data_IF_961852219482
#
_entry.id   IF_961852219482
#
_cell.length_a   1.000
_cell.length_b   1.000
_cell.length_c   1.000
_cell.angle_alpha   90.00
_cell.angle_beta   90.00
_cell.angle_gamma   90.00
#
_symmetry.space_group_name_H-M   'P 1'
#
loop_
_entity.id
_entity.type
_entity.pdbx_description
1 polymer ?
#
# COMPACT_ATOMS: atom_id res chain seq x y z
N UNK A 1 13.68 1.13 18.85
CA UNK A 1 13.35 2.55 18.55
C UNK A 1 14.05 3.03 17.65
N UNK A 2 13.41 3.48 16.46
CA UNK A 2 13.13 3.93 15.40
C UNK A 2 12.68 5.51 15.49
N UNK A 3 13.66 6.55 15.78
CA UNK A 3 13.11 7.62 15.92
C UNK A 3 12.59 8.70 14.74
N UNK A 4 11.44 8.60 15.04
CA UNK A 4 10.58 9.75 14.33
C UNK A 4 11.81 11.04 13.89
N UNK A 5 12.60 11.21 12.96
CA UNK A 5 12.79 12.24 12.18
C UNK A 5 11.58 13.45 12.19
N UNK A 6 11.35 14.28 12.98
CA UNK A 6 10.57 15.26 13.15
C UNK A 6 10.59 16.34 11.53
N UNK A 7 9.61 16.17 10.91
CA UNK A 7 9.48 16.72 9.57
C UNK A 7 9.79 16.82 8.20
N UNK A 8 10.26 15.41 8.38
CA UNK A 8 11.38 14.72 6.46
C UNK A 8 9.99 14.07 5.82
N UNK A 9 9.86 14.35 5.02
CA UNK A 9 8.92 13.46 3.91
C UNK A 9 9.75 12.14 3.30
N UNK A 10 9.13 10.58 3.51
CA UNK A 10 10.02 9.84 3.17
C UNK A 10 9.49 9.19 2.08
N UNK A 11 10.16 8.66 1.49
CA UNK A 11 9.86 7.77 0.18
C UNK A 11 10.51 6.42 0.00
N UNK A 12 8.74 6.17 -0.46
CA UNK A 12 9.00 4.19 -0.68
C UNK A 12 9.21 3.45 -1.71
N UNK A 13 9.84 2.39 -1.79
CA UNK A 13 9.32 1.68 -2.79
C UNK A 13 8.19 0.28 -3.18
N UNK A 14 7.65 0.35 -4.01
CA UNK A 14 6.66 -0.47 -4.57
C UNK A 14 6.85 -1.98 -5.03
N UNK A 15 6.80 -2.95 -3.94
CA UNK A 15 7.42 -4.10 -4.40
C UNK A 15 5.61 -4.57 -4.80
N UNK A 16 5.58 -4.57 -6.31
CA UNK A 16 3.97 -4.50 -7.20
C UNK A 16 4.13 -6.40 -7.43
N UNK A 17 3.25 -7.04 -6.67
CA UNK A 17 3.16 -8.35 -6.32
C UNK A 17 2.47 -8.74 -8.00
N UNK A 18 1.89 -7.94 -8.80
CA UNK A 18 1.18 -8.35 -9.68
C UNK A 18 2.17 -7.93 -11.37
N UNK A 19 3.51 -7.62 -10.58
CA UNK A 19 4.57 -7.21 -12.03
C UNK A 19 5.61 -7.94 -12.38
N UNK A 20 5.70 -8.99 -10.60
CA UNK A 20 7.38 -9.63 -10.45
C UNK A 20 6.63 -10.97 -9.63
N UNK A 21 7.40 -12.24 -10.31
CA UNK A 21 7.68 -13.02 -9.31
C UNK A 21 8.57 -12.82 -7.88
N UNK A 22 7.74 -14.30 -7.33
CA UNK A 22 8.35 -13.58 -5.85
C UNK A 22 9.58 -13.59 -5.28
N UNK A 23 10.70 -13.83 -6.60
CA UNK A 23 12.40 -14.15 -6.18
C UNK A 23 12.66 -13.13 -6.45
N UNK A 24 12.55 -12.45 -7.62
CA UNK A 24 12.18 -11.23 -8.02
C UNK A 24 11.91 -9.62 -7.24
N UNK A 25 10.83 -9.82 -6.77
CA UNK A 25 10.50 -9.09 -5.79
C UNK A 25 11.17 -9.03 -4.47
N UNK A 26 11.75 -10.00 -3.70
CA UNK A 26 13.08 -10.40 -2.77
C UNK A 26 14.39 -9.92 -3.65
N UNK A 27 14.57 -9.94 -4.52
CA UNK A 27 16.13 -9.18 -5.12
C UNK A 27 15.43 -7.44 -4.82
N UNK A 28 14.31 -7.32 -5.68
CA UNK A 28 13.88 -5.73 -5.67
C UNK A 28 14.16 -4.79 -4.72
N UNK A 29 13.68 -5.61 -3.56
CA UNK A 29 13.52 -5.06 -2.18
C UNK A 29 14.90 -4.88 -1.74
N UNK A 30 15.77 -5.72 -1.73
CA UNK A 30 17.22 -5.80 -1.71
C UNK A 30 17.86 -4.83 -2.18
N UNK A 31 17.51 -4.25 -3.70
CA UNK A 31 18.29 -3.66 -4.31
C UNK A 31 17.63 -1.64 -3.54
N UNK A 32 16.31 -2.04 -3.35
CA UNK A 32 15.34 -1.05 -3.20
C UNK A 32 16.10 0.06 -1.75
N UNK A 33 16.23 -1.02 -1.19
CA UNK A 33 17.16 -0.87 0.37
C UNK A 33 18.53 -0.30 0.17
N UNK A 34 19.71 -0.57 -0.80
CA UNK A 34 20.49 -0.16 -1.12
C UNK A 34 20.94 0.78 -1.50
N UNK A 35 19.49 1.43 -2.41
CA UNK A 35 19.14 2.79 -2.97
C UNK A 35 18.73 3.37 -2.29
N UNK A 36 18.95 3.38 -1.27
CA UNK A 36 18.05 4.16 -0.17
C UNK A 36 16.48 4.55 0.19
N UNK A 37 15.77 3.94 -0.24
CA UNK A 37 14.43 3.65 -0.14
C UNK A 37 14.68 3.79 1.46
N UNK A 38 13.25 4.72 2.46
CA UNK A 38 13.42 4.77 3.62
C UNK A 38 12.03 3.36 3.98
N UNK A 39 11.48 2.83 3.33
CA UNK A 39 10.55 1.99 3.05
C UNK A 39 10.17 1.46 2.20
N UNK A 40 9.75 0.10 2.19
CA UNK A 40 8.71 -0.71 1.00
C UNK A 40 6.98 -0.99 1.21
N UNK A 41 6.59 -0.42 0.71
CA UNK A 41 4.96 -1.22 0.87
C UNK A 41 4.64 -2.43 -0.52
N UNK A 42 4.24 -3.49 0.25
CA UNK A 42 3.86 -5.06 -0.84
C UNK A 42 2.30 -4.92 -1.35
N UNK A 43 1.94 -4.51 -2.54
CA UNK A 43 0.67 -5.33 -2.35
C UNK A 43 0.22 -6.79 -2.48
N UNK A 44 -1.15 -6.96 -1.54
CA UNK A 44 -1.55 -8.28 -1.67
C UNK A 44 -2.90 -8.69 -1.99
N UNK A 45 -2.34 -9.02 -3.47
CA UNK A 45 -3.29 -8.98 -4.60
C UNK A 45 -3.32 -10.88 -5.03
N UNK A 46 -4.35 -11.06 -5.57
CA UNK A 46 -4.65 -12.76 -5.98
C UNK A 46 -4.51 -12.48 -7.61
N UNK A 47 -5.06 -11.53 -8.40
CA UNK A 47 -4.91 -11.36 -9.35
C UNK A 47 -4.34 -10.55 -9.60
N UNK A 48 -3.56 -10.34 -11.10
CA UNK A 48 -2.95 -8.64 -11.29
C UNK A 48 -4.33 -8.05 -11.79
N UNK A 49 -4.24 -7.07 -12.25
CA UNK A 49 -5.27 -5.73 -12.83
C UNK A 49 -5.40 -5.92 -14.12
N UNK A 50 -3.98 -6.36 -14.89
CA UNK A 50 -4.39 -6.69 -16.44
C UNK A 50 -3.79 -7.66 -16.68
N UNK A 51 -4.22 -8.86 -17.42
CA UNK A 51 -3.15 -10.23 -17.46
C UNK A 51 -1.91 -9.72 -18.39
N UNK A 52 -1.49 -8.80 -18.92
CA UNK A 52 -0.20 -8.16 -19.00
C UNK A 52 0.87 -7.81 -18.11
N UNK A 53 0.28 -8.14 -16.78
CA UNK A 53 1.41 -7.71 -15.57
C UNK A 53 2.16 -9.23 -15.15
N UNK A 54 1.31 -10.22 -15.11
CA UNK A 54 1.53 -11.10 -15.56
C UNK A 54 1.92 -12.25 -14.42
N UNK A 55 1.97 -11.79 -13.71
CA UNK A 55 2.03 -12.20 -11.65
C UNK A 55 0.81 -11.75 -10.62
N UNK A 56 1.02 -13.06 -9.52
CA UNK A 56 0.26 -12.70 -8.28
C UNK A 56 1.03 -13.35 -7.32
N UNK A 57 2.03 -13.31 -6.64
CA UNK A 57 2.76 -14.42 -5.74
C UNK A 57 1.94 -13.42 -4.36
N UNK A 58 2.09 -14.54 -3.41
CA UNK A 58 1.09 -14.64 -1.87
C UNK A 58 2.05 -13.37 -1.14
N UNK A 59 1.28 -12.16 -0.71
CA UNK A 59 2.36 -11.10 -0.39
C UNK A 59 2.98 -11.54 0.60
N UNK A 60 2.17 -12.02 1.86
CA UNK A 60 2.78 -12.31 3.12
C UNK A 60 4.02 -13.30 3.30
N UNK A 61 4.01 -14.33 2.11
CA UNK A 61 4.89 -15.47 1.93
C UNK A 61 6.68 -14.16 1.68
N UNK A 62 5.73 -13.70 0.54
CA UNK A 62 7.06 -12.83 -0.34
C UNK A 62 7.65 -12.03 0.97
N UNK A 63 6.84 -10.99 1.68
CA UNK A 63 7.08 -10.18 2.70
C UNK A 63 7.59 -10.94 3.74
N UNK A 64 7.64 -12.27 4.00
CA UNK A 64 8.67 -13.05 5.11
C UNK A 64 9.91 -13.37 4.79
N UNK A 65 10.11 -13.03 3.17
CA UNK A 65 11.63 -13.37 2.98
C UNK A 65 12.39 -12.13 2.56
N UNK A 66 11.78 -11.40 2.10
CA UNK A 66 12.04 -9.95 2.07
C UNK A 66 12.57 -9.66 3.74
N UNK A 67 11.68 -9.64 4.46
CA UNK A 67 11.76 -9.08 5.96
C UNK A 67 13.26 -10.01 6.30
N UNK A 68 13.34 -10.60 5.72
CA UNK A 68 14.76 -11.36 6.52
C UNK A 68 16.11 -11.47 5.28
N UNK A 69 15.89 -10.75 3.94
CA UNK A 69 16.39 -10.36 3.23
C UNK A 69 16.94 -8.63 3.41
N UNK A 70 16.44 -8.05 4.50
CA UNK A 70 16.74 -6.90 4.13
C UNK A 70 16.57 -6.44 5.80
N UNK A 71 17.55 -5.24 6.09
CA UNK A 71 18.40 -4.91 7.56
C UNK A 71 17.47 -3.40 8.56
N UNK A 72 16.93 -2.40 7.65
CA UNK A 72 16.98 -1.27 8.15
C UNK A 72 15.84 -0.87 6.90
N UNK A 73 15.04 -1.11 6.13
CA UNK A 73 14.27 -0.39 5.39
C UNK A 73 12.59 -0.54 5.92
N UNK A 74 11.74 -0.16 6.13
CA UNK A 74 10.73 -0.69 6.52
C UNK A 74 9.61 -1.11 5.74
N UNK A 75 8.81 -2.10 6.43
CA UNK A 75 8.09 -3.17 5.31
C UNK A 75 6.16 -3.07 5.92
N UNK A 76 5.63 -2.89 4.73
CA UNK A 76 3.85 -2.48 4.53
C UNK A 76 3.20 -3.31 4.30
N UNK A 77 1.51 -3.88 4.36
CA UNK A 77 0.78 -4.40 2.99
C UNK A 77 0.41 -2.97 2.97
N UNK A 78 0.17 -2.84 1.35
CA UNK A 78 -0.64 -1.72 0.85
C UNK A 78 -1.22 -2.31 -0.37
N UNK A 79 -2.94 -2.46 0.39
CA UNK A 79 -3.09 -3.15 1.60
C UNK A 79 -3.90 -4.64 1.44
N UNK A 80 -3.76 -4.99 2.96
CA UNK A 80 -4.23 -6.72 3.15
C UNK A 80 -5.97 -6.49 3.41
N UNK A 81 -6.67 -6.81 2.77
CA UNK A 81 -8.48 -7.31 3.53
C UNK A 81 -8.16 -8.40 3.85
N UNK A 82 -8.66 -8.04 5.83
CA UNK A 82 -8.80 -8.86 6.94
C UNK A 82 -10.54 -9.33 6.36
N UNK A 83 -11.36 -9.29 5.25
CA UNK A 83 -12.88 -9.37 5.72
C UNK A 83 -13.48 -10.71 4.76
N UNK A 84 -12.36 -11.20 3.75
CA UNK A 84 -13.07 -11.76 2.46
C UNK A 84 -12.64 -13.40 3.19
N UNK A 85 -10.97 -13.12 2.43
CA UNK A 85 -10.33 -13.83 1.51
C UNK A 85 -9.37 -14.36 3.24
N UNK A 86 -9.48 -12.99 3.81
CA UNK A 86 -8.43 -13.92 5.20
C UNK A 86 -9.34 -13.54 6.37
N UNK A 87 -9.54 -14.44 7.11
CA UNK A 87 -9.67 -14.42 8.23
C UNK A 87 -8.67 -13.27 9.34
N UNK A 88 -9.48 -12.39 10.35
CA UNK A 88 -8.70 -11.31 11.06
C UNK A 88 -7.51 -11.50 11.57
N UNK A 89 -8.31 -13.33 12.93
CA UNK A 89 -7.47 -13.87 13.60
C UNK A 89 -6.09 -14.40 12.57
N UNK A 90 -6.12 -15.07 11.31
CA UNK A 90 -5.38 -15.06 10.67
C UNK A 90 -4.32 -13.55 10.46
N UNK A 91 -5.56 -12.83 10.15
CA UNK A 91 -3.93 -11.49 9.58
C UNK A 91 -3.08 -11.42 11.17
N UNK A 92 -4.12 -11.27 12.30
CA UNK A 92 -3.25 -11.03 13.58
C UNK A 92 -1.88 -12.08 13.68
N UNK A 93 -1.86 -13.17 13.34
CA UNK A 93 -0.75 -14.20 13.32
C UNK A 93 -0.08 -13.69 12.40
N UNK A 94 -0.29 -13.53 11.20
CA UNK A 94 0.59 -13.27 10.23
C UNK A 94 1.08 -12.03 10.19
N UNK A 95 0.55 -10.77 10.87
CA UNK A 95 1.48 -9.38 11.35
C UNK A 95 2.12 -9.73 12.87
N UNK A 96 1.85 -10.70 13.85
CA UNK A 96 2.95 -10.44 14.54
C UNK A 96 4.22 -11.50 14.43
N UNK A 97 3.91 -12.52 13.53
CA UNK A 97 4.70 -13.44 13.03
C UNK A 97 5.85 -12.32 12.34
N UNK A 98 5.71 -11.46 11.19
CA UNK A 98 6.09 -10.81 9.97
C UNK A 98 6.70 -9.46 11.25
N UNK A 99 6.21 -9.19 12.00
CA UNK A 99 6.83 -7.65 12.70
C UNK A 99 8.42 -8.56 13.34
N UNK A 100 7.69 -9.58 14.13
CA UNK A 100 9.11 -10.38 14.86
C UNK A 100 10.62 -11.10 13.68
N UNK A 101 9.99 -11.10 12.87
CA UNK A 101 10.76 -11.64 11.64
C UNK A 101 11.51 -9.78 11.22
N UNK A 102 10.74 -9.07 11.16
CA UNK A 102 11.66 -7.47 10.56
C UNK A 102 11.93 -6.71 11.89
N UNK A 103 12.45 -7.16 12.60
CA UNK A 103 13.16 -6.51 14.09
C UNK A 103 11.90 -5.21 14.40
N UNK A 104 10.84 -5.42 14.22
CA UNK A 104 10.12 -4.03 14.50
C UNK A 104 9.48 -2.82 13.27
N UNK A 105 10.15 -3.51 12.32
CA UNK A 105 10.24 -2.40 10.96
C UNK A 105 8.97 -2.71 10.41
N UNK A 106 7.93 -3.52 10.32
CA UNK A 106 6.85 -3.88 9.82
C UNK A 106 5.57 -2.61 10.20
N UNK A 107 4.27 -2.38 9.67
CA UNK A 107 3.50 -2.00 9.54
C UNK A 107 1.78 -2.62 8.70
N UNK A 108 1.09 -2.87 9.40
CA UNK A 108 -0.02 -3.35 9.31
C UNK A 108 -0.68 -2.58 8.11
N UNK A 109 -0.98 -2.59 7.07
CA UNK A 109 -1.50 -2.00 5.96
C UNK A 109 -3.27 -2.82 5.41
N UNK A 110 -4.03 -2.01 6.02
CA UNK A 110 -5.58 -2.48 6.12
C UNK A 110 -6.54 -2.15 5.14
N UNK A 111 -7.33 -2.82 4.58
CA UNK A 111 -8.29 -2.38 3.86
C UNK A 111 -9.65 -2.62 3.59
N UNK A 112 -10.80 -2.37 2.66
CA UNK A 112 -11.98 -2.64 2.51
C UNK A 112 -12.32 -3.80 1.46
N UNK A 113 -11.06 -3.83 0.98
CA UNK A 113 -10.32 -4.86 -0.61
C UNK A 113 -11.49 -4.28 -1.96
N UNK A 114 -10.95 -5.01 -2.67
CA UNK A 114 -11.62 -4.89 -4.10
C UNK A 114 -11.96 -6.42 -4.52
N UNK A 115 -13.12 -6.46 -5.92
CA UNK A 115 -13.79 -7.54 -5.73
C UNK A 115 -12.87 -8.63 -6.37
N UNK A 116 -11.99 -8.05 -7.15
CA UNK A 116 -10.95 -8.18 -8.01
C UNK A 116 -10.23 -9.68 -7.24
N UNK A 117 -9.66 -9.34 -5.78
CA UNK A 117 -8.85 -10.07 -5.12
C UNK A 117 -9.66 -10.76 -3.99
N UNK A 118 -11.05 -10.46 -3.71
CA UNK A 118 -11.82 -11.10 -2.77
C UNK A 118 -13.04 -12.01 -3.26
N UNK A 119 -13.85 -11.99 -4.24
CA UNK A 119 -14.56 -12.70 -4.81
C UNK A 119 -13.55 -14.01 -5.16
N UNK A 120 -13.10 -14.14 -5.20
CA UNK A 120 -11.84 -15.94 -4.97
C UNK A 120 -12.38 -16.90 -4.21
N UNK A 121 -12.56 -16.62 -3.09
CA UNK A 121 -13.20 -17.65 -2.28
C UNK A 121 -14.73 -17.90 -1.95
N UNK A 122 -15.43 -17.31 -2.68
CA UNK A 122 -17.48 -17.47 -3.82
C UNK A 122 -17.74 -17.33 -2.73
N UNK A 123 -17.90 -16.19 -1.94
CA UNK A 123 -18.70 -15.74 -0.91
C UNK A 123 -19.43 -14.39 -1.58
N UNK A 124 -19.46 -14.06 -3.01
CA UNK A 124 -19.53 -13.11 -3.62
C UNK A 124 -18.61 -11.38 -3.04
N UNK A 125 -19.65 -10.53 -3.38
CA UNK A 125 -19.17 -9.02 -3.19
C UNK A 125 -19.78 -7.90 -2.30
N UNK A 126 -19.85 -7.74 -0.88
CA UNK A 126 -20.53 -7.23 0.16
C UNK A 126 -20.68 -5.60 -0.78
N UNK A 127 -21.49 -4.60 -0.59
CA UNK A 127 -21.84 -3.57 -0.32
C UNK A 127 -20.59 -2.70 0.09
N UNK A 128 -20.36 -1.73 -0.42
CA UNK A 128 -19.33 -0.61 0.64
C UNK A 128 -19.91 -0.29 2.25
N UNK A 129 -20.58 -0.12 2.38
CA UNK A 129 -21.26 0.06 3.74
C UNK A 129 -20.59 -1.36 4.84
N UNK A 130 -21.05 -2.61 4.04
CA UNK A 130 -20.82 -3.84 4.59
C UNK A 130 -19.42 -4.17 4.46
N UNK A 131 -19.03 -3.92 4.00
CA UNK A 131 -17.48 -3.78 3.62
C UNK A 131 -16.67 -3.61 5.03
N UNK A 132 -16.68 -1.90 5.17
CA UNK A 132 -16.60 -1.55 5.97
C UNK A 132 -17.25 -1.50 7.66
N UNK A 133 -18.24 -2.01 7.89
CA UNK A 133 -18.67 -2.93 8.88
C UNK A 133 -17.45 -3.50 9.16
N UNK A 134 -17.52 -5.01 8.20
CA UNK A 134 -16.46 -5.51 8.64
C UNK A 134 -15.10 -5.40 8.84
N UNK A 135 -14.55 -4.29 7.98
CA UNK A 135 -13.51 -3.89 8.50
C UNK A 135 -13.11 -3.04 9.64
N UNK A 136 -14.45 -2.45 9.86
CA UNK A 136 -13.86 -2.12 11.62
C UNK A 136 -14.23 -3.39 12.63
N UNK A 137 -14.94 -4.54 12.29
CA UNK A 137 -14.79 -5.55 13.55
C UNK A 137 -13.75 -6.36 13.15
N UNK A 138 -12.89 -6.29 12.52
CA UNK A 138 -11.53 -7.60 11.75
C UNK A 138 -11.07 -6.56 12.78
N UNK A 139 -10.38 -5.36 12.48
CA UNK A 139 -9.42 -4.47 13.03
C UNK A 139 -9.39 -4.74 14.62
N UNK A 140 -10.83 -4.38 15.52
CA UNK A 140 -11.36 -4.78 16.65
C UNK A 140 -10.10 -6.38 17.17
N UNK A 141 -10.88 -7.09 16.34
CA UNK A 141 -10.65 -8.66 16.39
C UNK A 141 -8.90 -8.65 16.26
N UNK A 142 -8.26 -8.08 15.41
CA UNK A 142 -6.35 -7.97 15.08
C UNK A 142 -6.67 -7.04 16.49
N UNK A 143 -6.59 -6.25 17.10
CA UNK A 143 -6.02 -5.83 17.96
C UNK A 143 -6.45 -6.28 19.41
N UNK A 144 -7.50 -6.89 19.35
CA UNK A 144 -7.55 -7.71 20.40
C UNK A 144 -6.73 -9.36 20.98
N UNK A 145 -6.49 -9.61 19.67
CA UNK A 145 -5.23 -10.67 19.59
C UNK A 145 -4.21 -10.47 19.61
N UNK A 146 -3.36 -9.08 19.14
CA UNK A 146 -2.52 -8.96 19.44
C UNK A 146 -2.19 -8.52 20.74
N UNK A 147 -2.82 -8.52 21.55
CA UNK A 147 -2.61 -8.41 22.96
C UNK A 147 -2.05 -9.65 23.94
N UNK A 148 -1.98 -10.85 22.90
CA UNK A 148 -1.51 -12.09 23.31
C UNK A 148 -2.67 -13.06 24.58
N UNK A 149 -3.50 -12.56 24.75
CA UNK A 149 -4.43 -12.78 25.74
C UNK A 149 -5.27 -13.79 24.83
N UNK A 150 -6.05 -14.79 25.73
CA UNK A 150 -6.97 -15.78 25.37
C UNK A 150 -8.25 -14.91 25.27
N UNK A 151 -8.76 -14.63 23.66
CA UNK A 151 -9.77 -14.16 23.12
C UNK A 151 -11.08 -15.02 22.65
N UNK A 152 -12.01 -14.57 22.79
CA UNK A 152 -13.22 -15.07 22.36
C UNK A 152 -14.22 -14.06 22.05
N UNK A 153 -14.40 -14.07 20.66
CA UNK A 153 -15.26 -13.22 19.98
C UNK A 153 -16.59 -13.94 19.31
N UNK A 154 -17.45 -13.02 19.71
CA UNK A 154 -18.43 -13.32 19.18
C UNK A 154 -19.61 -11.76 17.98
N UNK A 155 -18.74 -11.67 17.22
CA UNK A 155 -19.34 -10.39 16.34
C UNK A 155 -20.54 -11.01 15.42
N UNK A 156 -20.55 -10.01 14.88
CA UNK A 156 -22.32 -9.73 13.39
C UNK A 156 -21.09 -10.60 12.30
N UNK A 157 -20.03 -10.20 12.01
CA UNK A 157 -19.02 -10.41 10.85
C UNK A 157 -17.93 -11.84 11.37
N UNK A 158 -17.84 -11.53 12.62
CA UNK A 158 -16.30 -12.78 12.84
C UNK A 158 -16.87 -13.07 13.92
N UNK A 159 -16.36 -14.53 13.95
CA UNK A 159 -16.50 -15.51 15.32
C UNK A 159 -14.47 -15.92 15.83
N UNK A 160 -14.41 -16.15 17.14
CA UNK A 160 -12.45 -16.03 17.30
C UNK A 160 -13.45 -17.26 18.78
N UNK A 161 -13.03 -18.79 18.44
CA UNK A 161 -13.13 -19.43 19.66
C UNK A 161 -11.82 -19.69 20.46
N UNK A 162 -11.11 -19.37 21.44
CA UNK A 162 -10.32 -20.02 22.47
C UNK A 162 -9.21 -19.44 21.93
N UNK A 163 -8.98 -18.62 21.05
CA UNK A 163 -7.28 -18.28 20.64
C UNK A 163 -6.57 -17.30 20.98
N UNK A 164 -5.40 -17.70 20.79
CA UNK A 164 -4.18 -17.11 21.52
C UNK A 164 -3.36 -16.72 20.42
N UNK A 165 -2.67 -15.73 20.52
CA UNK A 165 -1.31 -15.44 19.51
C UNK A 165 -0.21 -16.08 20.53
N UNK A 166 0.81 -16.64 20.60
CA UNK A 166 1.86 -17.32 21.54
C UNK A 166 3.37 -16.67 21.42
N UNK A 167 3.49 -15.79 20.02
CA UNK A 167 4.34 -15.27 20.08
C UNK A 167 4.00 -13.67 19.68
N UNK A 168 4.25 -12.86 20.23
CA UNK A 168 3.62 -11.27 19.74
C UNK A 168 4.69 -10.26 20.24
N UNK A 169 4.49 -9.60 19.02
CA UNK A 169 5.74 -8.51 19.18
C UNK A 169 6.04 -7.87 20.60
N UNK A 170 6.99 -7.45 21.04
CA UNK A 170 6.88 -6.43 22.92
C UNK A 170 6.73 -5.20 22.46
N UNK A 171 6.60 -4.16 20.99
CA UNK A 171 6.46 -2.74 20.36
C UNK A 171 5.29 -3.27 19.82
N UNK A 172 4.34 -4.31 19.64
CA UNK A 172 2.90 -4.00 19.13
C UNK A 172 3.35 -4.32 17.63
N UNK A 173 2.05 -4.13 17.09
CA UNK A 173 1.97 -3.85 15.63
C UNK A 173 1.23 -1.98 15.28
N UNK A 174 1.46 -1.39 14.66
CA UNK A 174 0.96 -0.61 13.75
C UNK A 174 0.30 -0.69 12.72
N UNK A 175 -1.21 -0.09 12.79
CA UNK A 175 -2.40 -0.56 11.44
C UNK A 175 -2.37 0.70 10.68
N UNK A 176 -1.68 0.47 9.62
CA UNK A 176 -2.44 1.57 8.08
C UNK A 176 -3.65 1.70 7.80
N UNK A 177 -4.61 2.08 7.84
CA UNK A 177 -5.71 1.86 7.22
C UNK A 177 -6.13 2.95 5.94
N UNK A 178 -6.82 2.32 5.02
CA UNK A 178 -6.58 2.81 3.15
C UNK A 178 -8.64 3.47 3.86
N UNK A 179 -8.01 4.83 3.25
CA UNK A 179 -9.39 5.14 2.96
C UNK A 179 -9.38 6.54 1.66
N UNK A 180 -10.50 6.25 1.29
CA UNK A 180 -11.31 6.93 0.18
C UNK A 180 -12.41 8.46 0.09
N UNK A 181 -12.64 8.45 1.22
CA UNK A 181 -13.51 9.56 1.20
C UNK A 181 -14.12 9.75 2.54
N UNK A 182 -14.99 10.44 3.21
CA UNK A 182 -15.49 10.93 4.52
C UNK A 182 -16.33 9.79 5.11
N UNK A 183 -16.53 9.22 4.67
CA UNK A 183 -17.40 7.74 5.35
C UNK A 183 -16.20 6.85 5.87
N UNK A 184 -15.40 6.38 4.97
CA UNK A 184 -13.87 5.86 5.05
C UNK A 184 -13.39 6.48 6.53
N UNK A 185 -12.92 8.00 6.16
CA UNK A 185 -12.16 8.80 7.47
C UNK A 185 -12.63 8.37 8.95
N UNK A 186 -14.48 8.55 8.92
CA UNK A 186 -15.26 8.70 9.84
C UNK A 186 -15.00 7.35 11.09
N UNK A 187 -14.98 6.41 9.87
CA UNK A 187 -15.02 4.66 10.20
C UNK A 187 -13.97 4.37 10.76
N UNK A 188 -12.41 4.59 10.32
CA UNK A 188 -11.51 4.27 10.17
C UNK A 188 -10.49 5.01 11.19
N UNK A 189 -10.74 6.43 11.08
CA UNK A 189 -9.60 7.08 11.75
C UNK A 189 -8.83 7.04 13.06
N UNK A 190 -10.47 6.76 14.13
CA UNK A 190 -10.26 6.68 15.28
C UNK A 190 -9.46 5.03 15.37
N UNK A 191 -9.39 4.14 15.09
CA UNK A 191 -9.41 2.79 15.05
C UNK A 191 -8.32 2.58 14.70
N UNK A 192 -7.25 3.51 13.70
CA UNK A 192 -5.81 2.81 13.39
C UNK A 192 -4.82 4.44 13.82
N UNK A 193 -3.84 3.85 13.29
CA UNK A 193 -2.17 4.98 14.09
C UNK A 193 -1.96 5.06 12.74
N UNK A 194 -2.49 5.15 11.78
CA UNK A 194 -2.09 5.51 10.02
C UNK A 194 -3.12 5.71 9.49
N UNK A 195 -3.04 6.83 8.01
CA UNK A 195 -3.57 6.77 7.02
C UNK A 195 -2.93 6.09 5.94
N UNK A 196 -3.63 5.42 4.92
CA UNK A 196 -3.22 5.21 3.56
C UNK A 196 -4.90 5.89 2.92
N UNK A 197 -3.64 6.55 1.41
CA UNK A 197 -4.69 7.10 0.37
C UNK A 197 -4.04 7.24 -0.53
N UNK A 198 -4.54 6.94 -1.84
CA UNK A 198 -3.95 7.34 -3.30
C UNK A 198 -3.55 8.08 -3.75
N UNK A 199 -4.70 9.09 -3.91
CA UNK A 199 -4.73 10.85 -4.38
C UNK A 199 -4.64 11.81 -3.39
N UNK A 200 -3.51 12.65 -3.70
CA UNK A 200 -3.66 13.83 -2.96
C UNK A 200 -4.12 14.45 -2.70
N UNK A 201 -5.25 14.06 -1.85
CA UNK A 201 -6.24 14.87 -1.35
C UNK A 201 -5.78 15.47 0.20
N UNK A 202 -5.96 17.00 -0.12
CA UNK A 202 -5.35 17.70 1.41
C UNK A 202 -7.03 17.92 2.07
N UNK A 203 -8.12 17.88 1.61
CA UNK A 203 -9.29 17.98 2.87
C UNK A 203 -9.45 16.77 3.32
N UNK A 204 -9.11 15.47 2.77
CA UNK A 204 -9.34 14.35 2.94
C UNK A 204 -7.98 14.01 4.22
N UNK A 205 -6.66 14.57 4.18
CA UNK A 205 -5.90 14.53 5.08
C UNK A 205 -6.77 15.34 6.32
N UNK A 206 -6.56 16.97 5.95
CA UNK A 206 -7.38 17.42 6.81
C UNK A 206 -8.76 16.54 7.61
N UNK A 207 -9.61 15.78 7.38
CA UNK A 207 -10.41 15.42 8.12
C UNK A 207 -9.84 13.77 8.76
N UNK A 208 -8.89 13.43 8.02
CA UNK A 208 -8.15 12.38 8.76
C UNK A 208 -7.66 12.88 10.08
N UNK A 209 -7.28 13.93 10.36
CA UNK A 209 -6.63 14.53 11.15
C UNK A 209 -7.34 14.90 12.62
N UNK A 210 -8.37 16.18 12.15
CA UNK A 210 -9.70 15.81 12.89
C UNK A 210 -10.22 14.76 13.62
N UNK A 211 -10.77 13.44 12.87
CA UNK A 211 -11.34 12.46 13.46
C UNK A 211 -10.65 12.02 14.61
N UNK A 212 -8.93 11.89 14.52
CA UNK A 212 -8.28 11.12 15.43
C UNK A 212 -8.12 12.44 16.59
N UNK A 213 -7.97 13.53 16.32
CA UNK A 213 -8.05 14.39 17.68
C UNK A 213 -9.03 14.60 18.44
N UNK A 214 -10.28 14.27 17.74
CA UNK A 214 -11.47 14.26 18.37
C UNK A 214 -12.11 12.71 18.86
N UNK A 215 -11.03 11.74 18.72
CA UNK A 215 -10.72 10.61 18.93
C UNK A 215 -9.54 10.41 20.72
N UNK A 216 -9.26 11.63 20.83
CA UNK A 216 -7.98 11.64 21.42
C UNK A 216 -6.60 10.92 21.44
N UNK A 217 -6.29 10.29 20.19
CA UNK A 217 -4.91 9.91 19.71
C UNK A 217 -4.04 11.09 19.78
N UNK A 218 -2.61 10.62 20.50
CA UNK A 218 -1.52 11.70 20.85
C UNK A 218 -0.59 11.65 20.40
N UNK A 219 -0.20 10.27 19.42
CA UNK A 219 0.81 10.33 18.44
C UNK A 219 0.73 10.87 16.94
N UNK A 220 2.03 11.55 16.75
CA UNK A 220 1.66 11.88 15.02
C UNK A 220 1.13 10.92 14.62
N UNK A 221 0.12 10.40 13.18
CA UNK A 221 -0.12 9.96 12.32
C UNK A 221 1.22 10.26 10.76
N UNK A 222 1.28 9.25 10.19
CA UNK A 222 1.54 8.92 8.95
C UNK A 222 0.86 9.11 8.04
N UNK A 223 0.67 9.65 7.30
CA UNK A 223 -0.15 10.04 5.82
C UNK A 223 0.19 9.22 4.70
N UNK A 224 0.04 8.11 3.93
CA UNK A 224 0.93 7.32 3.63
C UNK A 224 0.71 7.08 2.09
N UNK A 225 0.70 7.72 0.95
CA UNK A 225 0.90 7.63 -0.50
C UNK A 225 1.75 6.43 -1.22
N UNK A 226 0.84 6.82 -2.58
CA UNK A 226 1.41 5.57 -3.59
C UNK A 226 1.15 6.29 -5.20
N UNK A 227 2.27 6.53 -5.56
CA UNK A 227 2.31 7.14 -6.77
C UNK A 227 2.47 5.97 -8.18
N UNK A 228 2.06 5.51 -9.31
CA UNK A 228 2.65 5.47 -10.45
C UNK A 228 3.71 6.41 -11.26
N UNK A 229 4.95 5.47 -11.54
CA UNK A 229 5.89 6.29 -12.89
C UNK A 229 6.07 5.47 -13.62
N UNK A 230 6.45 5.67 -14.89
CA UNK A 230 7.04 4.68 -15.79
C UNK A 230 8.53 5.55 -16.30
N UNK A 231 9.67 5.29 -15.15
CA UNK A 231 10.74 5.84 -16.04
C UNK A 231 11.67 5.08 -17.16
N UNK A 232 11.74 5.11 -18.00
CA UNK A 232 12.89 4.65 -18.78
C UNK A 232 13.74 5.81 -19.52
N UNK A 233 14.63 5.79 -20.61
CA UNK A 233 15.09 6.14 -21.28
C UNK A 233 14.60 6.72 -22.82
N UNK A 234 14.00 5.57 -22.75
CA UNK A 234 12.76 5.95 -24.24
C UNK A 234 11.40 6.34 -23.38
N UNK A 235 11.30 7.81 -23.97
CA UNK A 235 9.86 8.06 -23.65
C UNK A 235 8.64 7.75 -24.24
N UNK A 236 9.07 7.42 -25.36
CA UNK A 236 8.15 6.36 -25.92
C UNK A 236 7.96 4.75 -25.25
N UNK A 237 8.92 4.24 -25.14
CA UNK A 237 8.90 2.77 -24.63
C UNK A 237 8.24 3.05 -23.34
N UNK A 238 8.25 4.23 -22.37
CA UNK A 238 7.99 4.43 -21.30
C UNK A 238 6.21 4.68 -21.13
N UNK A 239 5.93 5.44 -22.32
CA UNK A 239 4.56 5.55 -22.05
C UNK A 239 3.32 4.21 -22.53
N UNK A 240 3.96 3.77 -23.75
CA UNK A 240 3.12 2.48 -24.23
C UNK A 240 3.00 1.54 -23.11
N UNK A 241 4.58 1.43 -22.59
CA UNK A 241 4.71 0.65 -21.16
C UNK A 241 3.37 0.46 -20.10
N UNK A 242 3.73 2.13 -20.11
CA UNK A 242 2.65 2.73 -18.69
C UNK A 242 1.27 1.94 -19.15
N UNK A 243 0.86 2.41 -20.52
CA UNK A 243 -0.90 2.36 -20.98
C UNK A 243 -0.87 0.64 -21.18
N UNK A 244 0.34 -0.29 -21.44
CA UNK A 244 -0.23 -1.77 -21.94
C UNK A 244 -0.42 -2.46 -20.17
N UNK A 245 0.39 -1.66 -19.25
CA UNK A 245 -0.05 -2.39 -17.82
C UNK A 245 -0.67 -1.76 -16.66
N UNK A 246 -0.81 -0.53 -16.87
CA UNK A 246 -1.49 0.34 -15.98
C UNK A 246 -3.02 1.47 -16.57
N UNK A 247 -3.23 1.50 -17.91
CA UNK A 247 -4.64 1.91 -18.47
C UNK A 247 -5.66 1.66 -17.45
N UNK A 248 -5.53 0.73 -16.61
CA UNK A 248 -6.78 0.48 -15.31
C UNK A 248 -6.96 1.40 -14.49
N UNK A 249 -5.65 2.00 -14.20
CA UNK A 249 -5.88 3.64 -13.88
C UNK A 249 -6.60 4.55 -13.52
N UNK A 250 -6.61 4.68 -14.57
CA UNK A 250 -7.41 5.56 -15.58
C UNK A 250 -9.14 5.47 -15.60
N UNK A 251 -9.40 4.23 -15.13
CA UNK A 251 -10.81 3.77 -14.30
C UNK A 251 -11.31 4.43 -12.84
N UNK A 252 -10.94 4.89 -12.26
CA UNK A 252 -10.86 5.51 -10.95
C UNK A 252 -11.44 4.73 -10.02
N UNK A 253 -11.09 4.74 -8.69
CA UNK A 253 -11.55 3.81 -7.50
C UNK A 253 -12.83 3.35 -6.99
N UNK A 254 -14.19 4.09 -7.72
CA UNK A 254 -15.53 3.82 -8.39
C UNK A 254 -15.54 2.61 -9.18
N UNK A 255 -15.08 2.57 -10.08
CA UNK A 255 -15.05 1.37 -11.42
C UNK A 255 -13.59 0.37 -10.53
N UNK A 256 -13.15 0.46 -9.73
CA UNK A 256 -11.84 -0.42 -9.95
C UNK A 256 -12.15 -1.38 -8.62
N UNK A 257 -12.51 -0.95 -7.43
CA UNK A 257 -13.38 -1.34 -6.63
C UNK A 257 -14.34 -2.80 -6.73
N UNK A 258 -14.82 -2.59 -8.02
CA UNK A 258 -16.31 -3.47 -8.48
C UNK A 258 -15.92 -4.19 -9.34
N UNK A 259 -14.77 -4.00 -10.21
CA UNK A 259 -14.67 -5.09 -11.30
C UNK A 259 -14.10 -6.76 -11.03
N UNK A 260 -14.54 -7.79 -11.47
CA UNK A 260 -13.95 -8.99 -10.18
C UNK A 260 -12.76 -9.78 -10.99
N UNK A 261 -12.23 -9.30 -12.33
CA UNK A 261 -11.61 -10.37 -13.42
C UNK A 261 -10.81 -9.44 -14.62
N UNK A 262 -9.23 -9.69 -14.53
CA UNK A 262 -8.53 -9.16 -15.06
C UNK A 262 -9.03 -8.44 -16.49
N UNK A 263 -10.03 -9.74 -17.55
CA UNK A 263 -10.79 -9.40 -18.50
C UNK A 263 -11.54 -8.11 -18.49
N UNK A 264 -12.55 -7.76 -17.00
CA UNK A 264 -13.22 -6.92 -16.69
C UNK A 264 -12.16 -5.62 -16.86
N UNK A 265 -11.13 -5.05 -16.43
CA UNK A 265 -10.61 -4.34 -16.34
C UNK A 265 -9.88 -4.27 -17.83
N UNK A 266 -9.52 -4.68 -18.13
CA UNK A 266 -9.10 -4.61 -20.04
C UNK A 266 -10.10 -4.14 -20.75
N UNK A 267 -11.63 -4.64 -20.28
CA UNK A 267 -12.52 -4.44 -21.03
C UNK A 267 -13.02 -2.95 -20.98
N UNK A 268 -13.23 -2.50 -19.96
CA UNK A 268 -13.31 -1.34 -19.09
C UNK A 268 -12.56 -0.24 -19.81
N UNK A 269 -11.42 -0.23 -19.67
CA UNK A 269 -9.95 0.41 -20.13
C UNK A 269 -9.85 0.10 -21.59
N UNK A 270 -10.10 -0.46 -22.32
CA UNK A 270 -10.35 -0.73 -24.00
C UNK A 270 -10.55 0.55 -24.83
N UNK A 271 -10.59 1.30 -24.45
CA UNK A 271 -10.69 3.18 -24.91
C UNK A 271 -10.00 3.82 -24.52
N UNK A 272 -9.35 3.54 -23.55
CA UNK A 272 -8.30 4.53 -22.64
C UNK A 272 -6.82 4.62 -23.97
N UNK A 273 -6.34 5.46 -24.17
CA UNK A 273 -5.34 5.82 -25.08
C UNK A 273 -3.79 5.79 -24.43
N UNK A 274 -2.86 5.63 -25.09
CA UNK A 274 -1.26 5.84 -24.42
C UNK A 274 -1.23 7.41 -23.93
N UNK A 275 -2.20 7.88 -24.58
CA UNK A 275 -1.85 9.80 -24.57
C UNK A 275 -2.78 10.20 -22.58
N UNK A 276 -3.58 9.31 -22.88
CA UNK A 276 -4.57 9.42 -21.64
C UNK A 276 -4.06 9.16 -20.52
N UNK A 277 -3.09 8.06 -20.88
CA UNK A 277 -2.35 7.20 -19.42
C UNK A 277 -1.51 8.08 -19.32
N UNK A 278 -0.71 8.94 -19.85
CA UNK A 278 0.61 9.65 -20.08
C UNK A 278 0.52 11.07 -19.03
N UNK A 279 -0.80 11.16 -19.51
CA UNK A 279 -0.99 12.71 -18.39
C UNK A 279 -1.87 12.50 -16.89
N UNK A 280 -1.96 11.29 -16.80
CA UNK A 280 -2.19 10.72 -15.06
C UNK A 280 -0.60 9.94 -14.92
N UNK A 281 0.02 9.31 -14.97
CA UNK A 281 1.20 8.77 -14.53
C UNK A 281 2.08 9.82 -15.43
N UNK A 282 3.69 10.09 -14.89
CA UNK A 282 4.91 10.52 -15.11
C UNK A 282 5.52 9.56 -15.87
N UNK A 283 5.75 9.77 -17.66
CA UNK A 283 6.69 8.96 -18.17
C UNK A 283 7.74 9.34 -18.59
N UNK A 284 8.66 8.69 -19.21
CA UNK A 284 10.04 8.93 -19.80
C UNK A 284 11.20 9.11 -18.88
N UNK A 285 12.22 10.02 -19.31
CA UNK A 285 13.29 10.35 -18.62
C UNK A 285 13.62 11.13 -17.90
N UNK A 286 12.58 11.99 -17.75
CA UNK A 286 12.52 13.32 -16.94
C UNK A 286 12.31 13.36 -15.79
N UNK A 287 12.95 13.34 -14.82
CA UNK A 287 12.88 13.04 -13.11
C UNK A 287 12.78 14.52 -12.41
N UNK A 288 12.36 15.44 -12.93
CA UNK A 288 12.02 16.67 -12.59
C UNK A 288 10.35 16.31 -12.81
N UNK A 289 10.07 15.89 -13.91
CA UNK A 289 8.33 16.05 -13.95
C UNK A 289 7.93 14.47 -12.77
N UNK A 290 8.69 13.83 -12.72
CA UNK A 290 8.47 12.89 -11.72
C UNK A 290 8.24 13.55 -10.39
N UNK A 291 9.41 14.31 -9.63
CA UNK A 291 9.63 15.30 -8.82
C UNK A 291 8.14 15.78 -8.47
N UNK A 292 7.46 16.49 -9.58
CA UNK A 292 7.01 17.89 -9.76
C UNK A 292 5.38 16.95 -9.28
N UNK A 293 5.24 15.59 -9.93
CA UNK A 293 3.92 14.78 -9.98
C UNK A 293 4.12 14.12 -8.44
N UNK A 294 5.01 13.86 -7.59
CA UNK A 294 4.91 13.16 -6.44
C UNK A 294 4.92 14.44 -5.04
N UNK A 295 5.54 15.80 -6.08
CA UNK A 295 5.14 17.24 -4.76
C UNK A 295 4.10 17.42 -4.71
N UNK A 296 3.23 17.56 -5.46
CA UNK A 296 1.28 17.65 -5.26
C UNK A 296 0.98 16.36 -3.32
N UNK A 297 1.29 15.24 -3.23
CA UNK A 297 1.31 14.87 -1.82
C UNK A 297 2.45 15.46 -1.03
N UNK A 298 3.04 15.50 -0.50
CA UNK A 298 3.50 16.11 0.07
C UNK A 298 2.88 17.98 0.62
N UNK A 299 2.69 18.55 -0.40
CA UNK A 299 1.76 19.64 -0.69
C UNK A 299 0.33 19.19 0.12
N UNK A 300 -0.01 18.07 0.16
CA UNK A 300 -1.28 17.84 0.52
C UNK A 300 -1.48 17.34 1.87
N UNK A 301 -0.12 17.38 2.29
CA UNK A 301 -0.16 17.02 3.57
C UNK A 301 0.32 15.40 3.84
N UNK A 302 0.86 14.84 3.29
CA UNK A 302 1.31 13.58 3.02
C UNK A 302 2.90 13.33 3.93
N UNK A 303 3.00 12.06 4.52
CA UNK A 303 4.28 12.28 5.00
C UNK A 303 5.50 11.01 4.52
N UNK A 304 4.48 10.33 3.90
CA UNK A 304 5.49 9.17 3.18
C UNK A 304 4.85 8.38 1.86
N UNK A 305 5.62 8.52 1.03
CA UNK A 305 5.54 8.36 -0.63
C UNK A 305 5.81 7.38 -1.14
N UNK A 306 5.11 6.32 -1.17
CA UNK A 306 5.88 4.87 -1.95
C UNK A 306 5.70 5.30 -3.86
N UNK A 307 6.72 5.07 -4.38
CA UNK A 307 6.81 4.97 -6.25
C UNK A 307 6.53 3.28 -6.54
N UNK A 308 5.86 3.43 -7.62
CA UNK A 308 5.37 2.36 -7.99
C UNK A 308 6.09 2.20 -9.90
N UNK A 309 7.11 1.99 -9.82
CA UNK A 309 7.91 1.72 -11.16
C UNK A 309 7.11 1.12 -11.96
N UNK A 310 6.61 1.00 -13.13
CA UNK A 310 5.84 0.47 -14.08
C UNK A 310 6.67 -0.54 -14.78
N UNK A 311 6.58 -2.06 -15.12
CA UNK A 311 7.04 -2.85 -15.84
C UNK A 311 8.12 -3.93 -14.76
N UNK A 312 7.75 -4.54 -14.97
CA UNK A 312 8.51 -6.27 -13.99
C UNK A 312 9.83 -6.34 -14.52
N UNK A 313 9.99 -5.85 -15.84
CA UNK A 313 11.24 -6.38 -16.26
C UNK A 313 12.46 -4.79 -16.73
N UNK A 314 11.68 -4.14 -16.42
CA UNK A 314 12.58 -2.99 -15.80
C UNK A 314 12.50 -1.99 -14.57
N UNK A 315 12.62 -3.07 -13.48
CA UNK A 315 12.98 -2.56 -12.15
C UNK A 315 14.32 -2.03 -11.87
N UNK A 316 15.32 -3.47 -12.64
CA UNK A 316 16.40 -3.86 -12.42
C UNK A 316 17.42 -2.13 -12.64
N UNK A 317 17.10 -1.86 -14.07
CA UNK A 317 17.27 -0.92 -14.65
C UNK A 317 17.06 0.29 -13.81
N UNK A 318 15.74 0.55 -13.27
CA UNK A 318 15.48 1.54 -12.40
C UNK A 318 15.64 2.01 -11.39
N UNK A 319 16.26 1.21 -10.76
CA UNK A 319 17.00 0.94 -9.25
C UNK A 319 18.62 1.52 -9.35
N UNK A 320 19.23 1.17 -10.76
CA UNK A 320 20.54 0.93 -10.81
C UNK A 320 21.04 1.93 -11.58
N UNK A 321 19.53 2.77 -12.39
CA UNK A 321 20.24 4.50 -12.88
C UNK A 321 19.63 5.31 -12.92
N UNK A 322 17.82 4.92 -11.99
CA UNK A 322 17.35 6.07 -11.93
C UNK A 322 16.66 6.49 -10.11
N UNK A 323 16.66 5.48 -9.65
CA UNK A 323 16.42 5.53 -8.78
C UNK A 323 16.93 6.76 -7.69
N UNK A 324 18.09 6.33 -7.52
CA UNK A 324 19.20 7.78 -6.51
C UNK A 324 19.47 8.53 -6.70
N UNK A 325 19.60 8.46 -8.13
CA UNK A 325 19.17 10.81 -8.93
C UNK A 325 18.01 11.24 -7.90
N UNK A 326 16.82 10.41 -8.08
CA UNK A 326 15.36 10.70 -8.05
C UNK A 326 15.42 11.13 -6.52
N UNK A 327 15.70 10.10 -5.93
CA UNK A 327 15.50 10.05 -4.51
C UNK A 327 16.40 11.44 -3.89
N UNK A 328 17.72 11.94 -4.30
CA UNK A 328 18.41 13.10 -4.27
C UNK A 328 17.61 14.53 -4.28
N UNK A 329 16.67 13.92 -5.67
CA UNK A 329 15.70 15.59 -5.74
C UNK A 329 14.76 15.42 -5.26
N UNK A 330 14.05 14.39 -4.68
CA UNK A 330 12.99 14.41 -4.15
C UNK A 330 13.07 14.65 -2.75
N UNK A 331 14.20 14.58 -2.22
CA UNK A 331 14.63 15.10 -0.45
C UNK A 331 14.74 16.54 -0.64
N UNK A 332 15.58 16.74 -1.79
CA UNK A 332 15.77 18.59 -1.93
C UNK A 332 14.50 18.95 -2.19
N UNK A 333 13.74 19.20 -3.20
CA UNK A 333 12.66 19.32 -3.19
C UNK A 333 11.62 19.29 -2.11
N UNK A 334 11.26 18.49 -1.51
CA UNK A 334 10.72 18.42 0.20
C UNK A 334 11.36 19.09 1.28
N UNK A 335 12.56 19.25 1.23
CA UNK A 335 12.90 19.80 2.33
C UNK A 335 13.09 21.25 2.12
N UNK A 336 13.20 21.70 0.94
CA UNK A 336 12.99 23.29 0.68
C UNK A 336 11.21 24.14 0.89
N UNK A 337 10.88 23.00 1.09
CA UNK A 337 8.99 23.15 1.51
C UNK A 337 8.94 23.06 3.03
N UNK A 338 9.75 22.51 3.53
CA UNK A 338 9.30 22.54 4.93
C UNK A 338 9.99 23.70 5.65
N UNK A 339 10.90 25.07 5.29
CA UNK A 339 11.45 25.96 5.72
C UNK A 339 11.26 27.50 5.23
#
# INVERSE_FOLDING_TARGET
VCGYTDGMTRFGYTLMTEQAGPRELVQHAVAAERTGFDFEVCSDHFSPWLTTQGHAPHAWTTLGAVAHATDTVELMTYVTCPTMRYHPAVVAQQAATLQILADGRFTLGLGSGENLNEHVVGRGWPTVTRRHEMLTEAIAVIRELLTGDLVDWKGEHFRVDSARLWDVPDDGVQLAVAVSGEDSVKAFAPLSDHMVAVEPDGDLVQAWHSERSGAGAAAPARVIGQIPICWDPDPEAALQRAHDQFRWFAGGWAVNADLPTPAGFAGATQFVRPEDTGESIPCGPDLDRIVDAVSEYWKAGFTDIALIQIGGDHQEMFLNEAAGPLLEKLRTAAGATST
#
